data_IF_864439536105
#
_entry.id   IF_864439536105
#
_cell.length_a   1.000
_cell.length_b   1.000
_cell.length_c   1.000
_cell.angle_alpha   90.00
_cell.angle_beta   90.00
_cell.angle_gamma   90.00
#
_symmetry.space_group_name_H-M   'P 1'
#
loop_
_entity.id
_entity.type
_entity.pdbx_description
1 polymer ?
#
# COMPACT_ATOMS: atom_id res chain seq x y z
N UNK A 1 9.72 36.71 -10.65
CA UNK A 1 9.15 35.88 -9.10
C UNK A 1 9.63 34.63 -9.66
N UNK A 2 10.73 33.63 -8.85
CA UNK A 2 11.62 32.47 -9.36
C UNK A 2 10.48 31.91 -8.44
N UNK A 3 9.64 30.78 -9.33
CA UNK A 3 8.94 29.35 -8.66
C UNK A 3 10.21 28.47 -7.58
N UNK A 4 9.88 28.70 -6.63
CA UNK A 4 11.15 27.92 -6.22
C UNK A 4 10.36 26.35 -5.54
N UNK A 5 10.53 25.47 -6.36
CA UNK A 5 9.90 24.07 -5.61
C UNK A 5 10.43 23.36 -4.42
N UNK A 6 9.49 22.99 -3.49
CA UNK A 6 9.79 23.07 -1.98
C UNK A 6 10.91 21.95 -2.05
N UNK A 7 11.46 21.43 -1.22
CA UNK A 7 11.95 20.35 -1.37
C UNK A 7 10.75 19.46 -0.38
N UNK A 8 11.31 18.14 -1.24
CA UNK A 8 10.45 17.00 -0.60
C UNK A 8 9.06 16.50 -1.57
N UNK A 9 8.57 17.29 -2.92
CA UNK A 9 7.63 17.60 -3.40
C UNK A 9 7.89 16.71 -4.48
N UNK A 10 7.63 15.33 -5.16
CA UNK A 10 7.53 14.27 -5.92
C UNK A 10 6.28 14.49 -6.88
N UNK A 11 5.60 15.16 -6.13
CA UNK A 11 4.43 14.99 -7.75
C UNK A 11 4.88 15.78 -8.97
N UNK A 12 4.21 14.52 -9.50
CA UNK A 12 4.35 14.90 -11.05
C UNK A 12 3.46 16.08 -11.52
N UNK A 13 3.85 16.60 -12.97
CA UNK A 13 2.76 17.91 -13.59
C UNK A 13 1.01 17.42 -13.34
N UNK A 14 0.65 16.41 -13.84
CA UNK A 14 -0.44 15.88 -13.33
C UNK A 14 -1.29 15.64 -12.43
N UNK A 15 -0.33 15.21 -11.26
CA UNK A 15 -0.73 15.76 -10.16
C UNK A 15 -0.82 16.51 -9.12
N UNK A 16 -0.29 17.90 -9.35
CA UNK A 16 -0.32 18.92 -9.15
C UNK A 16 -2.16 19.97 -9.81
N UNK A 17 -2.38 19.33 -11.03
CA UNK A 17 -3.31 20.01 -12.16
C UNK A 17 -4.46 19.35 -11.18
N UNK A 18 -4.68 17.98 -11.26
CA UNK A 18 -5.63 16.99 -10.38
C UNK A 18 -5.83 17.82 -8.87
N UNK A 19 -4.78 17.98 -8.32
CA UNK A 19 -4.98 18.48 -6.64
C UNK A 19 -5.38 19.70 -6.56
N UNK A 20 -5.51 20.67 -7.76
CA UNK A 20 -5.99 22.16 -7.90
C UNK A 20 -7.54 22.21 -8.15
N UNK A 21 -7.56 20.78 -9.09
CA UNK A 21 -9.61 20.51 -8.99
C UNK A 21 -10.02 19.90 -7.38
N UNK A 22 -9.35 19.63 -6.39
CA UNK A 22 -9.84 18.73 -5.32
C UNK A 22 -10.79 19.97 -4.70
N UNK A 23 -10.89 21.37 -4.23
CA UNK A 23 -11.62 21.82 -3.69
C UNK A 23 -13.05 22.19 -4.56
N UNK A 24 -12.77 22.10 -5.79
CA UNK A 24 -14.37 21.87 -6.24
C UNK A 24 -14.78 20.66 -6.70
N UNK A 25 -13.93 19.97 -6.80
CA UNK A 25 -14.68 18.46 -6.90
C UNK A 25 -14.44 17.29 -5.53
N UNK A 26 -14.21 18.19 -4.70
CA UNK A 26 -14.41 17.19 -3.12
C UNK A 26 -13.21 16.73 -3.02
N UNK A 27 -12.01 16.47 -1.95
CA UNK A 27 -11.60 15.17 -1.92
C UNK A 27 -11.50 13.82 -2.93
N UNK A 28 -10.21 13.00 -3.31
CA UNK A 28 -10.69 12.16 -3.70
C UNK A 28 -11.43 10.60 -2.67
N UNK A 29 -12.73 11.13 -2.82
CA UNK A 29 -13.00 9.34 -2.38
C UNK A 29 -12.76 8.46 -2.41
N UNK A 30 -12.07 8.14 -1.18
CA UNK A 30 -11.50 6.56 -0.98
C UNK A 30 -12.74 6.10 -0.87
N UNK A 31 -13.26 5.05 -1.51
CA UNK A 31 -14.58 3.98 -1.79
C UNK A 31 -14.40 3.39 -0.36
N UNK A 32 -14.83 3.53 0.49
CA UNK A 32 -15.23 2.96 1.69
C UNK A 32 -16.52 2.02 1.58
N UNK A 33 -15.33 1.05 0.78
CA UNK A 33 -16.55 -0.32 0.06
C UNK A 33 -16.30 -1.10 1.33
N UNK A 34 -17.27 -1.34 2.26
CA UNK A 34 -17.63 -2.19 3.04
C UNK A 34 -16.00 -3.75 2.66
N UNK A 35 -15.53 -4.01 3.59
CA UNK A 35 -14.66 -5.30 3.53
C UNK A 35 -15.48 -6.09 2.79
N UNK A 36 -15.52 -7.01 1.48
CA UNK A 36 -15.91 -8.22 0.90
C UNK A 36 -15.77 -9.43 2.10
N UNK A 37 -16.96 -10.04 2.38
CA UNK A 37 -16.72 -11.36 2.99
C UNK A 37 -15.30 -12.13 2.32
N UNK A 38 -14.55 -12.84 3.17
CA UNK A 38 -13.78 -13.49 2.98
C UNK A 38 -13.98 -14.83 2.96
N UNK A 39 -14.02 -15.76 1.75
CA UNK A 39 -14.58 -16.89 1.59
C UNK A 39 -13.70 -18.04 2.32
N UNK A 40 -14.53 -19.58 2.75
CA UNK A 40 -13.89 -20.33 4.18
C UNK A 40 -12.61 -20.64 3.42
N UNK A 41 -12.56 -21.10 2.09
CA UNK A 41 -11.12 -21.36 1.53
C UNK A 41 -10.12 -20.42 2.04
N UNK A 42 -10.22 -18.94 1.51
CA UNK A 42 -9.64 -17.65 1.41
C UNK A 42 -8.77 -17.70 3.11
N UNK A 43 -9.86 -17.83 4.09
CA UNK A 43 -9.59 -17.84 5.05
C UNK A 43 -8.19 -19.04 5.38
N UNK A 44 -8.66 -20.54 5.77
CA UNK A 44 -8.07 -21.60 5.24
C UNK A 44 -6.56 -21.41 5.05
N UNK A 45 -6.68 -20.95 3.71
CA UNK A 45 -5.05 -20.52 2.78
C UNK A 45 -4.68 -19.59 3.63
N UNK A 46 -4.95 -18.42 4.21
CA UNK A 46 -4.47 -17.31 5.01
C UNK A 46 -3.93 -17.87 6.24
N UNK A 47 -4.50 -18.69 6.81
CA UNK A 47 -4.09 -19.87 8.14
C UNK A 47 -2.96 -20.75 7.69
N UNK A 48 -2.99 -21.61 6.93
CA UNK A 48 -1.80 -22.55 6.95
C UNK A 48 -0.54 -21.67 6.05
N UNK A 49 -0.56 -20.30 5.55
CA UNK A 49 0.34 -19.63 5.01
C UNK A 49 1.07 -18.95 6.34
N UNK A 50 0.39 -18.06 7.34
CA UNK A 50 0.73 -18.08 8.30
C UNK A 50 1.95 -18.72 9.41
N UNK A 51 1.34 -20.06 8.95
CA UNK A 51 2.05 -21.72 9.57
C UNK A 51 3.12 -21.53 9.13
N UNK A 52 3.15 -21.53 8.02
CA UNK A 52 4.09 -22.63 7.22
C UNK A 52 5.34 -21.65 6.75
N UNK A 53 4.85 -19.92 6.35
CA UNK A 53 5.55 -18.70 5.99
C UNK A 53 5.90 -18.07 7.12
N UNK A 54 7.22 -17.30 7.24
CA UNK A 54 7.97 -16.28 7.96
C UNK A 54 8.46 -15.16 7.05
N UNK A 55 7.97 -13.35 7.42
CA UNK A 55 8.49 -12.59 6.92
C UNK A 55 9.74 -12.19 7.78
N UNK A 56 10.93 -11.49 6.95
CA UNK A 56 12.00 -11.62 7.13
C UNK A 56 12.55 -10.37 6.75
N UNK A 57 13.00 -9.34 6.97
CA UNK A 57 13.58 -8.43 6.79
C UNK A 57 15.21 -8.47 6.18
N UNK A 58 15.90 -8.80 4.65
CA UNK A 58 16.94 -8.82 4.54
C UNK A 58 18.48 -7.85 5.04
N UNK A 59 19.17 -8.00 4.62
CA UNK A 59 20.44 -6.69 5.12
C UNK A 59 20.66 -5.89 3.57
N UNK A 60 19.62 -6.21 2.71
CA UNK A 60 19.45 -5.14 2.31
C UNK A 60 18.37 -3.99 1.73
N UNK A 61 17.73 -4.58 3.30
CA UNK A 61 16.28 -3.45 3.71
C UNK A 61 15.15 -4.16 2.78
N UNK A 62 14.92 -5.00 2.25
CA UNK A 62 14.12 -5.77 1.30
C UNK A 62 13.40 -7.01 2.35
N UNK A 63 11.79 -6.74 2.32
CA UNK A 63 11.12 -7.94 3.00
C UNK A 63 10.82 -9.21 2.13
N UNK A 64 11.89 -10.48 2.75
CA UNK A 64 11.77 -11.39 1.85
C UNK A 64 10.15 -12.21 2.28
N UNK A 65 9.67 -13.43 2.41
CA UNK A 65 8.87 -15.05 2.28
C UNK A 65 9.63 -15.56 2.46
N UNK A 66 9.23 -16.46 3.46
CA UNK A 66 10.83 -17.60 3.81
C UNK A 66 9.84 -18.30 4.25
N UNK A 67 10.35 -19.91 4.23
CA UNK A 67 9.48 -21.04 4.93
C UNK A 67 9.79 -20.68 6.02
N UNK A 68 9.30 -21.30 7.52
CA UNK A 68 9.40 -21.22 8.63
C UNK A 68 10.36 -22.38 8.93
N UNK A 69 11.44 -22.30 9.63
CA UNK A 69 12.26 -23.73 10.03
C UNK A 69 11.20 -24.40 10.44
N UNK A 70 11.63 -26.07 10.16
CA UNK A 70 10.85 -26.73 11.22
C UNK A 70 11.67 -27.08 12.65
N UNK A 71 11.02 -26.66 13.66
CA UNK A 71 11.99 -26.93 14.88
C UNK A 71 12.14 -28.49 14.85
#
# INVERSE_FOLDING_TARGET
MIWRKRPGDHRTWGMRVTEAFLPFMGPASIRRTPPREIRPEARARDAELRRTLDRVTGPDGRTYVVERPAD
#
